data_IF_409344496133
#
_entry.id   IF_409344496133
#
_cell.length_a   1.000
_cell.length_b   1.000
_cell.length_c   1.000
_cell.angle_alpha   90.00
_cell.angle_beta   90.00
_cell.angle_gamma   90.00
#
_symmetry.space_group_name_H-M   'P 1'
#
loop_
_entity.id
_entity.type
_entity.pdbx_description
1 polymer ?
#
# COMPACT_ATOMS: atom_id res chain seq x y z
N UNK A 1 -11.26 -13.53 -13.97
CA UNK A 1 -12.37 -13.29 -12.73
C UNK A 1 -12.23 -11.75 -12.84
N UNK A 2 -13.40 -11.28 -13.10
CA UNK A 2 -13.41 -9.27 -12.47
C UNK A 2 -13.44 -9.49 -11.45
N UNK A 3 -13.23 -7.94 -11.28
CA UNK A 3 -12.72 -7.48 -9.70
C UNK A 3 -14.48 -7.22 -9.15
N UNK A 4 -14.37 -7.28 -8.13
CA UNK A 4 -15.51 -7.63 -7.27
C UNK A 4 -16.35 -5.95 -7.06
N UNK A 5 -17.60 -5.98 -7.49
CA UNK A 5 -18.49 -4.42 -7.12
C UNK A 5 -17.53 -3.74 -5.72
N UNK A 6 -17.83 -4.54 -4.77
CA UNK A 6 -17.43 -4.31 -3.32
C UNK A 6 -15.75 -4.19 -3.20
N UNK A 7 -14.85 -4.59 -3.92
CA UNK A 7 -13.62 -3.74 -4.17
C UNK A 7 -13.55 -2.40 -4.75
N UNK A 8 -14.50 -2.06 -5.90
CA UNK A 8 -14.78 -0.77 -6.29
C UNK A 8 -15.51 0.43 -5.17
N UNK A 9 -16.65 -0.17 -5.01
CA UNK A 9 -17.09 0.47 -3.42
C UNK A 9 -16.19 0.69 -2.25
N UNK A 10 -15.06 -0.49 -1.85
CA UNK A 10 -14.67 0.23 -0.95
C UNK A 10 -13.74 1.38 -1.62
N UNK A 11 -12.87 1.41 -2.47
CA UNK A 11 -12.11 2.06 -2.82
C UNK A 11 -12.85 3.82 -3.52
N UNK A 12 -14.13 3.73 -3.36
CA UNK A 12 -14.64 4.80 -3.70
C UNK A 12 -14.84 5.82 -2.90
N UNK A 13 -15.75 4.96 -1.73
CA UNK A 13 -16.55 5.80 -0.46
C UNK A 13 -15.86 5.50 1.03
N UNK A 14 -14.51 4.84 0.68
CA UNK A 14 -13.67 4.84 2.09
C UNK A 14 -13.12 6.12 2.38
N UNK A 15 -13.23 6.89 3.73
CA UNK A 15 -12.81 7.91 4.41
C UNK A 15 -11.41 7.96 4.58
N UNK A 16 -10.60 6.84 4.23
CA UNK A 16 -9.58 6.82 4.83
C UNK A 16 -8.26 5.80 3.85
N UNK A 17 -7.23 5.74 3.89
CA UNK A 17 -6.61 5.03 3.28
C UNK A 17 -7.23 3.40 3.34
N UNK A 18 -7.00 2.65 1.95
CA UNK A 18 -7.80 1.77 1.84
C UNK A 18 -6.51 0.82 0.95
N UNK A 19 -6.29 -0.45 1.30
CA UNK A 19 -6.13 -1.40 0.64
C UNK A 19 -6.82 -2.67 0.04
N UNK A 20 -7.09 -3.18 -0.75
CA UNK A 20 -7.74 -4.63 -1.17
C UNK A 20 -6.91 -5.67 -1.52
N UNK A 21 -7.03 -6.91 -0.63
CA UNK A 21 -6.29 -7.91 -1.19
C UNK A 21 -6.99 -9.13 -2.29
N UNK A 22 -6.54 -9.18 -3.10
CA UNK A 22 -7.06 -10.22 -4.31
C UNK A 22 -6.62 -11.07 -4.70
N UNK A 23 -7.30 -12.26 -4.82
CA UNK A 23 -6.71 -13.55 -5.33
C UNK A 23 -6.28 -13.41 -6.70
N UNK A 24 -5.07 -13.85 -7.57
CA UNK A 24 -4.54 -13.69 -9.21
C UNK A 24 -3.95 -12.81 -9.36
N UNK A 25 -3.42 -12.43 -8.59
CA UNK A 25 -2.54 -11.30 -8.90
C UNK A 25 -1.44 -11.88 -10.03
N UNK A 26 -1.86 -10.44 -11.17
CA UNK A 26 -0.57 -10.89 -12.72
C UNK A 26 -0.30 -10.10 -12.93
N UNK A 27 1.28 -10.39 -13.51
CA UNK A 27 1.66 -8.72 -14.85
C UNK A 27 2.43 -7.96 -13.58
N UNK A 28 2.51 -8.81 -12.72
CA UNK A 28 4.06 -7.98 -11.13
C UNK A 28 4.83 -8.94 -11.03
N UNK A 29 6.02 -9.07 -10.37
CA UNK A 29 6.83 -9.51 -9.75
C UNK A 29 6.60 -11.17 -9.16
N UNK A 30 7.38 -11.74 -8.97
CA UNK A 30 6.26 -13.43 -8.15
C UNK A 30 6.91 -12.86 -6.60
N UNK A 31 7.72 -11.79 -6.55
CA UNK A 31 8.34 -11.48 -4.91
C UNK A 31 7.56 -10.70 -3.99
N UNK A 32 6.07 -9.88 -5.02
CA UNK A 32 5.30 -9.19 -4.07
C UNK A 32 3.90 -10.10 -3.95
N UNK A 33 3.82 -11.19 -4.54
CA UNK A 33 3.03 -12.32 -4.60
C UNK A 33 2.52 -12.66 -3.37
N UNK A 34 1.22 -12.47 -2.48
CA UNK A 34 0.97 -12.99 -1.23
C UNK A 34 0.93 -14.69 -1.04
N UNK A 35 0.69 -15.82 -0.27
CA UNK A 35 -0.31 -16.99 -0.33
C UNK A 35 -1.40 -17.08 -1.22
N UNK A 36 -1.20 -18.26 -1.65
CA UNK A 36 -2.28 -18.17 -2.99
C UNK A 36 -2.72 -17.25 -3.87
N UNK A 37 -1.11 -16.85 -4.61
CA UNK A 37 -0.79 -15.96 -5.74
C UNK A 37 -2.23 -14.79 -5.36
N UNK A 38 -1.69 -14.03 -4.19
CA UNK A 38 -2.99 -13.12 -3.73
C UNK A 38 -1.99 -11.48 -3.81
N UNK A 39 -2.88 -9.93 -4.31
CA UNK A 39 -2.13 -9.19 -4.11
C UNK A 39 -2.68 -7.68 -3.64
N UNK A 40 -2.21 -7.46 -3.25
CA UNK A 40 -2.48 -6.23 -2.18
C UNK A 40 -2.83 -4.88 -3.05
N UNK A 41 -3.86 -4.53 -3.50
CA UNK A 41 -3.91 -3.13 -4.01
C UNK A 41 -4.11 -1.87 -3.28
N UNK A 42 -3.92 -0.72 -3.52
CA UNK A 42 -3.99 0.26 -2.54
C UNK A 42 -4.54 1.49 -4.27
N UNK A 43 -5.46 2.64 -4.30
CA UNK A 43 -5.65 3.50 -4.10
C UNK A 43 -5.28 4.67 -3.75
N UNK A 44 -4.07 4.99 -4.35
CA UNK A 44 -3.60 6.47 -3.57
C UNK A 44 -3.98 7.46 -3.78
N UNK A 45 -4.02 8.93 -2.72
CA UNK A 45 -4.78 9.80 -3.32
C UNK A 45 -4.01 11.12 -2.90
N UNK A 46 -2.80 10.65 -2.21
CA UNK A 46 -1.59 11.71 -1.89
C UNK A 46 -1.31 12.43 -3.15
N UNK A 47 -0.91 13.53 -3.82
CA UNK A 47 -0.88 14.07 -4.90
C UNK A 47 0.77 13.80 -5.27
N UNK A 48 1.54 13.70 -4.78
CA UNK A 48 3.04 13.35 -4.75
C UNK A 48 3.33 11.92 -4.93
N UNK A 49 2.69 11.32 -4.07
CA UNK A 49 2.41 10.06 -4.93
C UNK A 49 2.13 9.43 -6.32
N UNK A 50 1.18 10.24 -6.40
CA UNK A 50 0.29 10.22 -7.72
C UNK A 50 1.16 10.93 -8.88
N UNK A 51 1.61 11.84 -8.72
CA UNK A 51 2.77 12.36 -9.37
C UNK A 51 3.53 11.52 -9.75
N UNK A 52 4.53 11.13 -8.74
CA UNK A 52 5.09 9.72 -9.01
C UNK A 52 5.11 8.65 -9.82
N UNK A 53 3.93 7.92 -9.10
CA UNK A 53 3.29 6.66 -9.75
C UNK A 53 2.55 7.09 -11.93
N UNK A 54 2.19 8.43 -11.59
CA UNK A 54 2.46 8.92 -13.36
C UNK A 54 3.42 9.21 -13.82
N UNK A 55 4.61 9.75 -13.48
CA UNK A 55 5.72 9.76 -14.36
C UNK A 55 6.21 8.65 -14.42
N UNK A 56 6.29 7.48 -14.04
CA UNK A 56 7.13 6.40 -14.49
C UNK A 56 6.26 5.56 -14.99
N UNK A 57 4.92 6.10 -15.41
CA UNK A 57 3.53 5.34 -16.22
C UNK A 57 3.49 3.57 -15.65
N UNK A 58 3.38 3.65 -14.25
CA UNK A 58 3.34 2.35 -13.70
C UNK A 58 2.67 2.31 -12.39
N UNK A 59 2.04 1.32 -12.01
CA UNK A 59 1.87 0.88 -10.32
C UNK A 59 3.23 0.43 -9.42
N UNK A 60 3.47 1.39 -8.55
CA UNK A 60 4.41 1.31 -7.50
C UNK A 60 3.97 -0.02 -6.61
N UNK A 61 5.30 -1.04 -6.71
CA UNK A 61 5.14 -1.74 -5.18
C UNK A 61 5.50 -0.77 -3.92
N UNK A 62 4.91 -0.96 -2.86
CA UNK A 62 5.43 -0.40 -1.73
C UNK A 62 5.11 -1.56 -0.59
N UNK A 63 6.31 -1.66 0.36
CA UNK A 63 6.29 -1.71 1.58
C UNK A 63 6.39 -0.68 2.61
N UNK A 64 6.19 -0.73 4.02
CA UNK A 64 6.65 -0.07 4.84
C UNK A 64 8.02 0.55 5.08
N UNK A 65 8.18 1.47 5.24
CA UNK A 65 9.56 1.93 5.22
C UNK A 65 10.50 1.77 7.07
N UNK A 66 10.41 -0.09 6.70
CA UNK A 66 11.22 -0.47 8.56
C UNK A 66 12.13 -1.66 7.82
N UNK A 67 13.11 -1.85 8.79
CA UNK A 67 13.32 -3.08 8.88
C UNK A 67 12.66 -4.41 9.37
N UNK A 68 12.63 -5.69 8.57
CA UNK A 68 12.03 -6.60 9.15
C UNK A 68 11.42 -6.94 10.05
N UNK A 69 10.57 -6.87 10.74
CA UNK A 69 10.38 -7.47 12.17
C UNK A 69 10.21 -6.16 12.93
N UNK A 70 10.97 -4.75 12.59
CA UNK A 70 10.42 -3.97 13.56
C UNK A 70 9.14 -3.11 13.04
N UNK A 71 8.67 -2.27 14.22
CA UNK A 71 7.48 -1.54 13.90
C UNK A 71 7.47 -0.65 12.58
N UNK A 72 6.27 -0.29 12.08
CA UNK A 72 6.50 1.13 10.71
C UNK A 72 7.07 1.90 11.32
N UNK A 73 7.52 2.94 11.19
CA UNK A 73 7.83 4.36 11.70
C UNK A 73 7.04 4.84 11.61
N UNK A 74 6.30 5.80 12.95
CA UNK A 74 5.49 6.87 12.65
C UNK A 74 5.58 8.14 11.74
N UNK A 75 6.81 8.60 11.46
CA UNK A 75 7.15 10.14 10.80
C UNK A 75 8.92 9.45 10.19
N UNK A 76 9.36 10.70 9.44
CA UNK A 76 10.36 10.55 8.83
C UNK A 76 11.20 10.39 9.63
N UNK A 77 11.57 10.88 10.84
CA UNK A 77 12.60 11.08 12.05
C UNK A 77 12.81 9.91 12.87
N UNK A 78 11.67 8.79 12.55
CA UNK A 78 11.94 7.94 13.18
C UNK A 78 12.54 5.77 12.41
N UNK A 79 12.01 6.71 10.96
CA UNK A 79 12.89 6.00 10.08
C UNK A 79 14.76 5.53 10.29
N UNK A 80 14.71 3.92 10.06
CA UNK A 80 16.25 3.52 10.40
C UNK A 80 17.18 4.12 9.54
N UNK A 81 18.07 5.02 9.26
CA UNK A 81 19.08 5.60 9.06
C UNK A 81 19.47 4.71 7.99
N UNK A 82 19.96 3.56 8.27
CA UNK A 82 20.43 2.27 7.26
C UNK A 82 19.23 2.29 5.72
N UNK A 83 18.09 2.50 6.23
CA UNK A 83 17.46 2.41 5.00
C UNK A 83 17.25 3.90 4.25
N UNK A 84 17.80 4.90 4.82
CA UNK A 84 17.95 6.36 4.04
C UNK A 84 19.03 6.42 3.26
N UNK A 85 20.18 5.82 3.56
CA UNK A 85 21.45 5.90 2.80
C UNK A 85 21.43 4.35 1.89
N UNK A 86 20.54 3.21 2.30
CA UNK A 86 19.98 2.49 1.07
C UNK A 86 19.35 2.86 -0.15
N UNK A 87 19.13 3.23 -0.07
CA UNK A 87 17.94 4.01 -0.96
C UNK A 87 18.60 5.30 -2.11
N UNK A 88 18.07 4.98 -3.30
CA UNK A 88 19.03 5.51 -4.25
C UNK A 88 18.26 6.51 -4.46
N UNK A 89 17.11 7.08 -3.98
CA UNK A 89 16.09 8.24 -3.55
C UNK A 89 15.40 8.36 -2.37
N UNK A 90 15.43 9.33 -1.81
CA UNK A 90 14.94 9.59 -0.52
C UNK A 90 14.29 11.46 -0.58
N UNK A 91 12.72 11.12 -0.90
CA UNK A 91 11.95 11.99 -1.13
C UNK A 91 11.91 13.35 -0.18
N UNK A 92 11.70 14.60 -0.70
CA UNK A 92 11.62 15.80 0.67
C UNK A 92 10.00 16.24 1.32
N UNK A 93 8.88 15.26 0.32
CA UNK A 93 7.54 15.20 0.81
C UNK A 93 6.93 14.78 1.92
N UNK A 94 6.64 16.09 2.98
CA UNK A 94 6.23 15.60 4.02
C UNK A 94 6.91 15.37 4.80
N UNK A 95 8.80 15.38 4.83
CA UNK A 95 9.57 14.97 6.12
C UNK A 95 9.02 15.71 7.24
N UNK A 96 8.76 17.31 7.43
CA UNK A 96 8.74 17.51 8.82
C UNK A 96 6.62 17.27 9.16
N UNK A 97 6.27 16.36 8.73
CA UNK A 97 4.97 15.94 9.05
C UNK A 97 5.32 14.99 10.67
N UNK A 98 4.45 15.38 11.26
CA UNK A 98 4.49 14.73 12.83
C UNK A 98 2.87 14.21 13.00
N UNK A 99 2.30 13.94 11.96
CA UNK A 99 1.00 13.98 12.29
C UNK A 99 0.73 12.47 12.16
N UNK A 100 0.12 11.44 13.43
CA UNK A 100 -0.36 10.31 13.11
C UNK A 100 -1.55 10.29 12.37
N UNK A 101 -1.50 9.74 11.17
CA UNK A 101 -1.58 9.28 10.16
C UNK A 101 -3.03 8.22 10.30
N UNK A 102 -3.91 8.18 9.83
CA UNK A 102 -5.00 7.24 10.36
C UNK A 102 -4.24 5.86 10.01
N UNK A 103 -4.24 4.58 10.65
CA UNK A 103 -4.21 3.32 9.77
C UNK A 103 -4.90 3.14 8.92
N UNK A 104 -4.42 2.48 7.68
CA UNK A 104 -5.59 1.94 6.81
C UNK A 104 -6.54 1.15 7.27
N UNK A 105 -7.30 1.25 5.89
CA UNK A 105 -8.08 -0.41 5.91
C UNK A 105 -7.53 -1.17 4.98
N UNK A 106 -7.37 -2.36 5.88
CA UNK A 106 -7.40 -3.34 4.90
C UNK A 106 -8.20 -4.46 4.94
N UNK A 107 -8.67 -4.90 3.83
CA UNK A 107 -9.93 -5.48 3.20
C UNK A 107 -9.02 -6.83 2.55
N UNK A 108 -9.49 -8.11 2.29
CA UNK A 108 -9.41 -8.87 1.57
C UNK A 108 -10.62 -9.82 0.72
N UNK A 109 -10.22 -10.18 -0.70
CA UNK A 109 -11.56 -11.35 -0.66
C UNK A 109 -10.66 -12.44 -0.80
N UNK A 110 -11.28 -13.65 -1.02
CA UNK A 110 -11.45 -14.52 -1.31
C UNK A 110 -11.65 -15.29 -2.92
N UNK A 111 -11.10 -16.27 -3.40
CA UNK A 111 -11.67 -16.86 -4.68
C UNK A 111 -13.00 -16.78 -4.72
N UNK A 112 -13.65 -17.34 -3.53
CA UNK A 112 -15.33 -17.51 -4.18
C UNK A 112 -15.83 -15.63 -3.71
N UNK A 113 -15.59 -14.71 -3.74
CA UNK A 113 -15.95 -13.38 -3.31
C UNK A 113 -15.86 -13.00 -2.04
N UNK A 114 -16.04 -13.82 -1.20
CA UNK A 114 -15.88 -13.95 0.46
C UNK A 114 -15.26 -12.54 0.84
N UNK A 115 -15.74 -11.46 1.33
CA UNK A 115 -14.88 -10.70 2.23
C UNK A 115 -14.95 -10.86 3.38
N UNK A 116 -13.22 -10.11 3.96
CA UNK A 116 -12.87 -10.39 5.45
C UNK A 116 -12.32 -9.46 5.78
N UNK A 117 -12.20 -8.24 6.37
CA UNK A 117 -11.37 -7.33 7.14
C UNK A 117 -10.36 -8.13 8.17
N UNK A 118 -8.82 -7.53 7.59
CA UNK A 118 -7.72 -7.51 8.30
C UNK A 118 -7.16 -6.57 8.93
N UNK A 119 -7.65 -5.32 8.65
CA UNK A 119 -7.45 -3.79 9.56
C UNK A 119 -8.52 -3.20 9.26
N UNK A 120 -9.20 -2.54 10.40
CA UNK A 120 -10.21 -1.40 10.84
C UNK A 120 -9.73 -0.24 11.55
#
# INVERSE_FOLDING_TARGET
TDVPKAAWDLFEHNDRPTTVIMPGGKNVAPTILGTGNSLGIRLVHDDWTVFVSRGLGKPLASSSANLSGLPTPPDYDSIDESILEGADFVSSHRRSDRSQGRPSFIGSFDSSGRFKILRS
#
